data_IF_526556741100
#
_entry.id   IF_526556741100
#
_cell.length_a   1.000
_cell.length_b   1.000
_cell.length_c   1.000
_cell.angle_alpha   90.00
_cell.angle_beta   90.00
_cell.angle_gamma   90.00
#
_symmetry.space_group_name_H-M   'P 1'
#
loop_
_entity.id
_entity.type
_entity.pdbx_description
1 polymer ?
#
# COMPACT_ATOMS: atom_id res chain seq x y z
N UNK A 1 -14.29 -0.26 -16.87
CA UNK A 1 -13.14 0.10 -17.07
C UNK A 1 -12.55 0.35 -15.34
N UNK A 2 -13.34 0.58 -14.50
CA UNK A 2 -12.92 0.02 -13.17
C UNK A 2 -12.87 -0.93 -12.61
N UNK A 3 -13.13 -1.83 -13.30
CA UNK A 3 -13.28 -3.70 -13.09
C UNK A 3 -12.04 -4.03 -14.33
N UNK A 4 -12.26 -3.08 -15.25
CA UNK A 4 -11.20 -3.63 -15.98
C UNK A 4 -10.08 -3.14 -16.63
N UNK A 5 -9.21 -3.40 -17.44
CA UNK A 5 -7.94 -2.94 -17.13
C UNK A 5 -7.39 -2.41 -18.87
N UNK A 6 -8.34 -1.22 -18.97
CA UNK A 6 -9.07 -0.29 -20.14
C UNK A 6 -8.32 1.49 -20.12
N UNK A 7 -7.14 1.78 -20.60
CA UNK A 7 -7.25 3.03 -20.75
C UNK A 7 -8.22 4.22 -21.21
N UNK A 8 -8.59 5.36 -20.42
CA UNK A 8 -9.77 6.29 -20.92
C UNK A 8 -9.32 6.72 -22.25
N UNK A 9 -8.48 6.47 -22.64
CA UNK A 9 -8.19 6.30 -24.19
C UNK A 9 -8.24 5.81 -24.96
N UNK A 10 -8.50 4.53 -24.52
CA UNK A 10 -8.78 3.22 -25.52
C UNK A 10 -10.73 3.30 -25.49
N UNK A 11 -11.43 3.92 -24.26
CA UNK A 11 -12.94 3.65 -24.09
C UNK A 11 -13.64 4.00 -25.22
N UNK A 12 -13.72 5.56 -26.09
CA UNK A 12 -14.13 6.05 -27.16
C UNK A 12 -13.68 4.80 -27.96
N UNK A 13 -12.42 4.39 -28.65
CA UNK A 13 -12.06 3.58 -29.72
C UNK A 13 -12.87 1.97 -29.47
N UNK A 14 -13.00 1.30 -28.22
CA UNK A 14 -13.62 0.43 -27.97
C UNK A 14 -14.66 1.09 -28.26
N UNK A 15 -15.82 1.46 -27.85
CA UNK A 15 -17.28 1.84 -28.06
C UNK A 15 -17.44 2.11 -29.68
N UNK A 16 -16.77 3.02 -30.44
CA UNK A 16 -16.58 2.74 -31.89
C UNK A 16 -16.39 1.15 -32.67
N UNK A 17 -15.39 0.19 -32.39
CA UNK A 17 -15.41 -0.95 -32.75
C UNK A 17 -16.98 -2.06 -32.50
N UNK A 18 -17.28 -1.82 -30.74
CA UNK A 18 -18.72 -2.09 -30.37
C UNK A 18 -19.77 -2.08 -31.82
N UNK A 19 -19.63 -0.39 -31.58
CA UNK A 19 -21.01 -0.30 -32.70
C UNK A 19 -20.73 -0.67 -34.57
N UNK A 20 -19.03 -0.69 -35.00
CA UNK A 20 -19.00 -1.36 -35.81
C UNK A 20 -19.23 -2.93 -36.13
N UNK A 21 -18.92 -3.46 -34.86
CA UNK A 21 -19.11 -4.80 -35.45
C UNK A 21 -20.05 -5.79 -34.77
N UNK A 22 -21.00 -4.68 -34.32
CA UNK A 22 -22.32 -5.22 -33.27
C UNK A 22 -23.46 -4.69 -33.68
N UNK A 23 -24.25 -5.51 -32.87
CA UNK A 23 -25.87 -4.73 -32.87
C UNK A 23 -26.12 -3.50 -32.25
N UNK A 24 -25.22 -3.13 -31.57
CA UNK A 24 -25.19 -2.50 -30.57
C UNK A 24 -24.92 -0.78 -31.00
N UNK A 25 -26.44 -0.24 -31.34
CA UNK A 25 -26.50 1.34 -31.82
C UNK A 25 -26.58 2.43 -30.42
N UNK A 26 -25.04 3.19 -30.15
CA UNK A 26 -24.59 4.00 -29.52
C UNK A 26 -24.84 5.50 -30.48
N UNK A 27 -25.70 6.15 -29.89
CA UNK A 27 -26.01 7.14 -30.48
C UNK A 27 -24.87 8.21 -30.67
N UNK A 28 -24.00 8.22 -29.83
CA UNK A 28 -22.73 8.71 -30.21
C UNK A 28 -21.16 8.55 -29.15
N UNK A 29 -20.66 8.62 -29.17
CA UNK A 29 -19.43 7.85 -28.33
C UNK A 29 -18.44 9.32 -27.72
N UNK A 30 -18.65 8.81 -26.42
CA UNK A 30 -17.66 10.16 -25.12
C UNK A 30 -16.65 10.13 -26.22
N UNK A 31 -16.05 11.46 -25.65
CA UNK A 31 -14.46 11.66 -25.60
C UNK A 31 -14.21 11.14 -24.54
N UNK A 32 -12.29 10.71 -24.46
CA UNK A 32 -11.90 10.28 -23.15
C UNK A 32 -12.17 10.97 -21.94
N UNK A 33 -12.36 12.32 -22.21
CA UNK A 33 -12.36 13.50 -21.23
C UNK A 33 -13.59 13.77 -20.34
N UNK A 34 -14.65 12.76 -21.40
CA UNK A 34 -16.25 12.69 -20.30
C UNK A 34 -15.79 11.69 -20.22
N UNK A 35 -15.19 10.21 -20.40
CA UNK A 35 -14.99 9.46 -19.18
C UNK A 35 -14.23 9.61 -18.09
N UNK A 36 -13.12 9.76 -18.33
CA UNK A 36 -12.21 10.56 -17.02
C UNK A 36 -13.48 11.31 -15.84
N UNK A 37 -14.49 12.53 -16.34
CA UNK A 37 -14.91 12.88 -15.67
C UNK A 37 -16.17 11.82 -15.06
N UNK A 38 -17.06 10.98 -15.61
CA UNK A 38 -17.63 10.48 -15.11
C UNK A 38 -17.08 9.71 -13.90
N UNK A 39 -15.99 9.05 -14.23
CA UNK A 39 -15.27 8.35 -13.22
C UNK A 39 -15.39 8.94 -12.04
N UNK A 40 -14.34 10.13 -11.89
CA UNK A 40 -14.44 10.76 -10.54
C UNK A 40 -15.58 11.25 -10.56
N UNK A 41 -16.75 11.95 -10.79
CA UNK A 41 -17.90 11.95 -10.27
C UNK A 41 -18.30 10.85 -9.80
N UNK A 42 -18.16 9.65 -9.98
CA UNK A 42 -18.74 8.56 -9.35
C UNK A 42 -18.02 8.50 -7.78
N UNK A 43 -16.36 8.67 -7.93
CA UNK A 43 -15.75 8.93 -6.75
C UNK A 43 -16.41 9.85 -5.81
N UNK A 44 -16.17 11.10 -6.03
CA UNK A 44 -16.91 12.26 -5.38
C UNK A 44 -17.85 12.11 -4.72
N UNK A 45 -19.30 11.19 -5.48
CA UNK A 45 -21.12 10.89 -5.29
C UNK A 45 -20.35 10.11 -3.91
N UNK A 46 -19.57 8.90 -4.43
CA UNK A 46 -19.16 7.90 -3.43
C UNK A 46 -18.90 8.67 -1.98
N UNK A 47 -18.13 9.69 -2.02
CA UNK A 47 -17.59 10.30 -1.09
C UNK A 47 -18.43 11.12 -0.03
N UNK A 48 -19.59 11.72 -1.05
CA UNK A 48 -20.83 12.67 -0.75
C UNK A 48 -21.96 11.77 -0.07
N UNK A 49 -22.04 10.15 -0.29
CA UNK A 49 -22.61 9.37 0.19
C UNK A 49 -22.61 9.10 1.43
N UNK A 50 -21.34 9.47 2.11
CA UNK A 50 -20.43 8.52 3.64
C UNK A 50 -21.63 9.50 4.46
N UNK A 51 -22.04 8.49 5.76
CA UNK A 51 -22.90 8.89 6.39
C UNK A 51 -22.58 7.55 7.73
N UNK A 52 -23.19 8.81 8.84
CA UNK A 52 -23.40 7.76 10.17
C UNK A 52 -23.85 6.11 10.02
N UNK A 53 -23.00 5.30 10.02
CA UNK A 53 -23.68 4.11 10.40
C UNK A 53 -24.12 3.07 12.20
N UNK A 54 -25.32 2.57 12.10
CA UNK A 54 -25.66 1.97 13.13
C UNK A 54 -24.62 0.55 13.37
N UNK A 55 -24.08 0.16 12.33
CA UNK A 55 -23.16 -1.06 12.60
C UNK A 55 -22.03 -0.88 12.35
N UNK A 56 -21.26 -1.71 13.76
CA UNK A 56 -19.88 -1.72 14.20
C UNK A 56 -19.01 -1.67 13.16
N UNK A 57 -17.88 -0.82 12.94
CA UNK A 57 -17.13 -1.07 12.10
C UNK A 57 -15.45 -0.76 12.46
N UNK A 58 -14.20 -1.05 11.44
CA UNK A 58 -13.14 -0.92 11.96
C UNK A 58 -12.67 0.03 11.20
N UNK A 59 -11.96 1.29 11.14
CA UNK A 59 -10.81 2.04 10.22
C UNK A 59 -9.95 2.15 9.95
N UNK A 60 -9.68 2.00 8.51
CA UNK A 60 -7.80 1.56 8.12
C UNK A 60 -7.50 2.72 7.57
N UNK A 61 -6.15 3.29 8.14
CA UNK A 61 -5.75 4.56 7.94
C UNK A 61 -4.46 4.34 7.48
N UNK A 62 -3.94 5.11 6.22
CA UNK A 62 -2.80 4.91 5.69
C UNK A 62 -2.45 6.52 5.11
N UNK A 63 -1.30 6.96 4.78
CA UNK A 63 -0.79 7.61 3.84
C UNK A 63 -0.78 7.53 2.34
N UNK A 64 -0.97 7.48 1.54
CA UNK A 64 -0.18 7.14 -0.04
C UNK A 64 1.34 7.64 0.44
N UNK A 65 2.39 6.63 -0.22
CA UNK A 65 3.94 7.61 -0.49
C UNK A 65 3.78 8.67 -1.72
N UNK A 66 4.53 8.95 -1.46
CA UNK A 66 4.48 10.08 -2.14
C UNK A 66 4.50 10.18 -3.71
N UNK A 67 3.06 11.03 -4.82
CA UNK A 67 3.61 11.53 -5.63
C UNK A 67 3.74 12.63 -6.20
N UNK A 68 4.80 12.87 -6.16
CA UNK A 68 5.52 14.27 -6.12
C UNK A 68 5.52 14.93 -4.93
N UNK A 69 5.09 15.86 -4.85
CA UNK A 69 5.24 16.70 -3.53
C UNK A 69 3.98 16.57 -2.34
N UNK A 70 3.24 15.66 -2.61
CA UNK A 70 1.81 15.59 -1.58
C UNK A 70 1.31 14.66 -1.54
N UNK A 71 1.18 14.00 -0.11
CA UNK A 71 0.49 12.82 0.39
C UNK A 71 -1.15 13.24 0.49
N UNK A 72 -2.11 11.77 0.03
CA UNK A 72 -3.19 11.73 0.11
C UNK A 72 -3.23 10.70 1.68
N UNK A 73 -4.26 11.25 1.92
CA UNK A 73 -4.48 10.62 3.57
C UNK A 73 -5.94 9.71 3.25
N UNK A 74 -6.12 8.39 3.03
CA UNK A 74 -6.96 7.79 3.02
C UNK A 74 -7.85 6.79 4.22
N UNK A 75 -9.05 7.18 4.31
CA UNK A 75 -9.60 6.16 5.42
C UNK A 75 -10.66 5.31 4.92
N UNK A 76 -10.74 4.08 5.42
CA UNK A 76 -11.28 3.20 4.71
C UNK A 76 -12.26 2.66 6.53
N UNK A 77 -13.42 2.32 5.53
CA UNK A 77 -14.25 1.83 6.56
C UNK A 77 -13.99 0.51 6.38
N UNK A 78 -14.60 -0.60 7.16
CA UNK A 78 -14.43 -2.26 7.03
C UNK A 78 -15.88 -2.42 8.29
N UNK A 79 -16.76 -2.61 7.58
CA UNK A 79 -17.92 -3.12 8.68
C UNK A 79 -17.55 -4.55 9.34
N UNK A 80 -18.24 -5.03 10.59
CA UNK A 80 -17.69 -5.87 10.76
C UNK A 80 -18.66 -7.18 10.64
N UNK A 81 -19.99 -6.70 9.85
CA UNK A 81 -20.52 -8.21 9.41
C UNK A 81 -20.11 -8.62 8.18
N UNK A 82 -19.28 -7.69 7.56
CA UNK A 82 -18.22 -8.19 6.12
C UNK A 82 -17.34 -8.43 6.25
N UNK A 83 -16.69 -8.23 7.73
CA UNK A 83 -15.43 -9.59 7.93
C UNK A 83 -16.37 -10.88 8.28
N UNK A 84 -17.48 -10.75 9.05
CA UNK A 84 -17.75 -11.85 9.46
C UNK A 84 -18.47 -12.83 8.17
N UNK A 85 -18.90 -12.34 7.38
CA UNK A 85 -19.19 -13.13 5.92
C UNK A 85 -17.72 -13.31 5.08
N UNK A 86 -17.22 -12.80 4.88
CA UNK A 86 -15.90 -13.22 4.62
C UNK A 86 -14.73 -14.47 4.56
N UNK A 87 -14.64 -14.43 6.19
CA UNK A 87 -13.63 -15.20 7.24
C UNK A 87 -12.86 -15.15 6.09
N UNK A 88 -11.97 -14.59 5.77
CA UNK A 88 -10.94 -14.59 5.21
C UNK A 88 -10.33 -13.11 4.66
N UNK A 89 -9.21 -12.45 4.05
CA UNK A 89 -8.67 -11.75 3.91
C UNK A 89 -9.71 -11.03 3.05
N UNK A 90 -9.52 -9.49 3.47
CA UNK A 90 -10.79 -8.34 3.17
C UNK A 90 -9.41 -8.19 1.54
N UNK A 91 -10.77 -8.14 0.95
CA UNK A 91 -11.26 -7.00 -0.60
C UNK A 91 -11.40 -5.75 -0.58
N UNK A 92 -11.07 -5.06 -1.50
CA UNK A 92 -11.78 -3.85 -1.97
C UNK A 92 -13.20 -3.70 -1.67
N UNK A 93 -13.98 -4.44 -2.06
CA UNK A 93 -15.55 -4.94 -2.07
C UNK A 93 -16.16 -4.63 -0.78
N UNK A 94 -15.15 -4.84 0.19
CA UNK A 94 -15.46 -5.09 1.81
C UNK A 94 -15.63 -3.42 1.66
N UNK A 95 -14.46 -2.68 1.40
CA UNK A 95 -14.29 -1.58 1.93
C UNK A 95 -14.93 -0.07 1.55
N UNK A 96 -15.05 0.50 2.22
CA UNK A 96 -15.51 1.83 1.79
C UNK A 96 -14.76 2.97 2.24
N UNK A 97 -14.80 3.94 1.16
CA UNK A 97 -13.56 5.15 1.07
C UNK A 97 -14.49 6.14 2.14
N UNK A 98 -14.69 6.67 3.61
CA UNK A 98 -14.83 8.03 3.74
C UNK A 98 -14.29 8.90 4.17
N UNK A 99 -13.11 8.38 3.25
CA UNK A 99 -12.07 9.85 3.64
C UNK A 99 -10.89 9.92 3.09
N UNK A 100 -10.34 11.37 2.43
CA UNK A 100 -9.52 11.86 1.43
C UNK A 100 -9.15 12.78 1.38
N UNK A 101 -7.81 12.96 1.55
CA UNK A 101 -7.49 14.25 2.36
C UNK A 101 -6.04 14.38 1.42
N UNK A 102 -6.18 15.32 0.13
CA UNK A 102 -4.43 15.57 -0.27
C UNK A 102 -3.69 16.65 0.62
N UNK A 103 -2.60 16.63 1.03
CA UNK A 103 -1.69 17.16 1.36
C UNK A 103 -0.22 17.62 1.00
N UNK A 104 0.18 18.83 0.94
CA UNK A 104 1.77 19.09 0.75
C UNK A 104 2.37 19.07 2.11
N UNK A 105 1.92 19.38 3.55
CA UNK A 105 2.37 18.97 4.30
C UNK A 105 1.59 17.97 5.55
N UNK A 106 2.71 17.12 6.19
CA UNK A 106 1.24 16.41 7.23
C UNK A 106 2.11 16.63 7.89
N UNK A 107 1.69 17.05 9.35
CA UNK A 107 1.57 16.61 10.51
C UNK A 107 1.07 16.00 11.39
N UNK A 108 1.20 15.92 12.72
CA UNK A 108 0.13 15.59 13.80
C UNK A 108 -1.27 16.08 14.20
N UNK A 109 -0.87 17.61 13.76
CA UNK A 109 -1.97 18.18 13.80
C UNK A 109 -3.27 18.41 13.20
N UNK A 110 -2.14 18.02 11.68
CA UNK A 110 -3.31 18.48 10.48
C UNK A 110 -3.63 16.78 9.99
N UNK A 111 -3.16 16.02 10.81
CA UNK A 111 -3.86 14.34 11.10
C UNK A 111 -5.14 14.17 11.62
N UNK A 112 -5.12 14.67 13.01
CA UNK A 112 -5.98 15.11 14.31
C UNK A 112 -6.90 15.68 13.47
N UNK A 113 -7.12 17.07 12.81
CA UNK A 113 -8.34 17.99 12.26
C UNK A 113 -8.93 17.13 10.92
N UNK A 114 -8.15 15.82 10.17
CA UNK A 114 -8.35 15.12 9.48
C UNK A 114 -9.05 14.17 9.66
N UNK A 115 -8.94 13.62 10.63
CA UNK A 115 -9.61 12.70 11.31
C UNK A 115 -11.33 13.41 11.93
N UNK A 116 -10.98 14.19 12.72
CA UNK A 116 -12.03 15.28 13.23
C UNK A 116 -13.14 15.38 11.95
N UNK A 117 -12.84 15.99 11.22
CA UNK A 117 -13.57 16.26 9.70
C UNK A 117 -14.50 14.89 9.60
N UNK A 118 -13.72 13.93 9.30
CA UNK A 118 -13.70 12.72 8.39
C UNK A 118 -15.00 11.70 9.17
N UNK A 119 -14.19 11.48 10.80
CA UNK A 119 -15.18 10.68 11.34
C UNK A 119 -16.58 11.86 11.83
N UNK A 120 -16.60 13.13 12.16
CA UNK A 120 -17.77 13.98 12.50
C UNK A 120 -18.73 13.30 11.43
N UNK A 121 -18.24 12.94 10.10
CA UNK A 121 -19.09 12.51 8.68
C UNK A 121 -19.60 11.56 8.54
N UNK A 122 -18.47 10.40 9.01
CA UNK A 122 -18.81 9.33 8.66
C UNK A 122 -19.67 8.36 10.36
N UNK A 123 -19.04 9.14 11.33
CA UNK A 123 -19.28 8.63 12.96
C UNK A 123 -18.24 7.65 13.51
N UNK A 124 -18.04 7.45 14.35
CA UNK A 124 -17.04 6.95 15.04
C UNK A 124 -16.49 5.45 15.03
N UNK A 125 -15.35 5.02 14.70
CA UNK A 125 -15.01 3.45 14.16
C UNK A 125 -14.92 3.05 15.83
N UNK A 126 -14.96 1.89 15.66
CA UNK A 126 -14.75 0.85 16.73
C UNK A 126 -13.43 0.55 17.33
N UNK A 127 -12.53 0.69 16.09
CA UNK A 127 -11.09 0.55 15.85
C UNK A 127 -10.10 1.36 14.97
N UNK A 128 -9.61 1.83 15.23
CA UNK A 128 -8.49 2.23 13.90
C UNK A 128 -7.16 1.18 14.27
N UNK A 129 -7.26 0.45 12.84
CA UNK A 129 -5.92 -0.23 11.95
C UNK A 129 -4.99 1.13 11.20
N UNK A 130 -3.62 1.09 11.32
CA UNK A 130 -2.58 2.11 11.12
C UNK A 130 -0.90 1.45 10.81
N UNK A 131 -0.46 2.18 10.42
CA UNK A 131 1.29 1.76 10.00
C UNK A 131 1.77 2.34 11.55
N UNK A 132 3.49 2.22 10.86
CA UNK A 132 3.94 2.42 12.71
C UNK A 132 5.04 4.17 12.10
N UNK A 133 3.86 5.03 11.01
CA UNK A 133 4.62 6.17 10.98
C UNK A 133 4.23 7.24 12.29
N UNK A 134 5.21 7.73 12.36
CA UNK A 134 5.10 8.48 13.84
C UNK A 134 4.32 9.44 13.99
N UNK A 135 4.16 10.05 12.54
CA UNK A 135 3.21 11.41 12.75
C UNK A 135 1.53 11.08 12.63
N UNK A 136 1.29 10.03 11.70
CA UNK A 136 0.17 9.13 11.88
C UNK A 136 0.06 8.69 13.29
N UNK A 137 0.49 7.97 13.78
CA UNK A 137 0.54 7.38 14.94
C UNK A 137 0.43 8.34 16.44
N UNK A 138 1.38 9.64 16.29
CA UNK A 138 0.87 10.63 16.68
C UNK A 138 -0.98 11.58 16.85
N UNK A 139 -0.78 11.53 15.70
CA UNK A 139 -2.21 12.54 15.08
C UNK A 139 -3.51 11.38 15.91
N UNK A 140 -3.30 10.33 15.44
CA UNK A 140 -4.65 9.08 15.96
C UNK A 140 -4.88 8.93 17.35
N UNK A 141 -3.45 9.26 18.30
CA UNK A 141 -3.56 8.74 20.00
C UNK A 141 -4.08 10.61 20.24
N UNK A 142 -3.86 11.69 19.57
CA UNK A 142 -4.56 12.59 20.01
C UNK A 142 -5.90 13.15 19.74
N UNK A 143 -6.45 12.68 18.48
CA UNK A 143 -7.63 12.54 18.23
C UNK A 143 -8.33 11.15 19.12
N UNK A 144 -7.80 10.64 19.25
CA UNK A 144 -8.54 8.84 19.99
C UNK A 144 -8.97 9.89 21.20
N UNK A 145 -7.85 10.57 21.96
CA UNK A 145 -7.89 10.96 23.35
C UNK A 145 -9.02 11.83 23.73
N UNK A 146 -9.56 12.67 22.38
CA UNK A 146 -10.63 13.40 22.67
C UNK A 146 -11.91 12.94 22.62
N UNK A 147 -11.78 11.74 22.58
CA UNK A 147 -13.29 10.66 22.34
C UNK A 147 -13.96 10.41 23.71
N UNK A 148 -15.27 10.56 24.27
CA UNK A 148 -15.55 10.06 25.19
C UNK A 148 -15.06 8.74 25.67
N UNK A 149 -14.48 7.97 25.21
CA UNK A 149 -14.50 6.91 25.32
C UNK A 149 -12.96 6.55 24.07
N UNK A 150 -11.58 6.75 24.46
CA UNK A 150 -10.61 5.76 23.93
C UNK A 150 -10.79 5.06 22.68
N UNK A 151 -10.75 5.60 21.63
CA UNK A 151 -10.84 4.24 20.26
C UNK A 151 -9.50 3.75 20.06
N UNK A 152 -9.70 1.93 20.27
CA UNK A 152 -8.43 1.21 20.55
C UNK A 152 -8.11 1.63 19.04
N UNK A 153 -6.64 1.62 19.25
CA UNK A 153 -5.42 1.61 18.04
C UNK A 153 -4.46 0.39 18.00
N UNK A 154 -5.24 -0.36 16.14
CA UNK A 154 -4.17 -2.10 16.10
C UNK A 154 -3.75 -1.44 15.08
N UNK A 155 -2.32 -1.56 15.42
CA UNK A 155 -0.85 -1.70 14.82
C UNK A 155 -0.92 -2.90 13.35
N UNK A 156 -0.79 -2.35 12.57
CA UNK A 156 -0.36 -2.79 11.18
C UNK A 156 0.48 -3.75 11.82
N UNK A 157 -0.18 -5.77 11.40
CA UNK A 157 1.52 -6.16 11.68
C UNK A 157 2.34 -6.63 10.77
N UNK A 158 2.34 -5.70 10.11
CA UNK A 158 3.21 -5.78 8.55
C UNK A 158 4.81 -5.04 8.72
N UNK A 159 3.98 -3.69 8.71
CA UNK A 159 4.92 -2.91 9.53
C UNK A 159 5.57 -3.10 11.14
N UNK A 160 4.70 -3.46 11.75
CA UNK A 160 5.74 -4.05 13.09
C UNK A 160 6.46 -5.27 13.12
N UNK A 161 6.31 -5.71 11.89
CA UNK A 161 6.98 -6.98 12.16
C UNK A 161 8.19 -6.86 10.89
N UNK A 162 7.72 -5.78 9.50
CA UNK A 162 9.27 -5.22 8.88
C UNK A 162 9.99 -4.26 10.00
N UNK A 163 9.64 -3.83 11.02
CA UNK A 163 10.34 -3.04 11.72
C UNK A 163 11.29 -3.50 12.68
N UNK A 164 10.73 -4.35 13.30
CA UNK A 164 11.37 -5.57 13.87
C UNK A 164 12.84 -6.24 13.18
N UNK A 165 12.15 -6.75 12.05
CA UNK A 165 13.34 -7.45 11.20
C UNK A 165 14.31 -6.29 11.06
N UNK A 166 13.94 -5.41 10.76
CA UNK A 166 14.91 -3.62 10.47
C UNK A 166 15.97 -3.91 11.79
N UNK A 167 15.22 -3.42 13.01
CA UNK A 167 15.91 -3.30 14.13
C UNK A 167 17.04 -4.87 14.34
N UNK A 168 16.88 -5.85 13.73
CA UNK A 168 17.82 -7.01 14.21
C UNK A 168 18.52 -7.50 13.33
N UNK A 169 18.32 -6.68 11.77
CA UNK A 169 19.66 -6.80 10.91
C UNK A 169 20.41 -5.72 10.17
N UNK A 170 19.58 -4.89 9.95
CA UNK A 170 19.58 -3.91 8.84
C UNK A 170 21.39 -3.09 9.55
N UNK A 171 21.43 -2.84 10.83
CA UNK A 171 22.82 -2.36 11.41
C UNK A 171 24.24 -3.42 11.88
N UNK A 172 23.73 -4.35 11.47
CA UNK A 172 24.59 -5.68 11.61
C UNK A 172 25.80 -5.94 10.44
N UNK A 173 27.15 -6.24 10.83
CA UNK A 173 28.36 -6.46 10.20
C UNK A 173 27.99 -7.51 8.86
N UNK A 174 27.22 -8.40 9.46
CA UNK A 174 26.88 -9.65 8.61
C UNK A 174 26.10 -9.22 7.46
N UNK A 175 24.64 -8.86 7.77
CA UNK A 175 23.54 -8.46 6.46
C UNK A 175 24.42 -7.35 5.89
N UNK A 176 24.88 -6.40 6.29
CA UNK A 176 25.67 -5.59 5.52
C UNK A 176 26.70 -6.07 4.01
N UNK A 177 27.49 -6.82 4.89
CA UNK A 177 28.57 -7.79 3.89
C UNK A 177 27.33 -8.45 2.87
N UNK A 178 26.68 -9.21 3.74
CA UNK A 178 25.44 -10.14 2.76
C UNK A 178 24.59 -9.35 1.61
N UNK A 179 24.32 -7.97 1.82
CA UNK A 179 23.73 -7.16 0.96
C UNK A 179 24.32 -6.13 -0.05
N UNK A 180 25.68 -6.64 0.25
CA UNK A 180 26.67 -5.67 -0.18
C UNK A 180 27.23 -6.99 -1.54
N UNK A 181 27.32 -7.93 -1.09
CA UNK A 181 27.82 -9.28 -2.13
C UNK A 181 26.61 -9.46 -3.00
N UNK A 182 25.36 -9.37 -2.54
CA UNK A 182 24.21 -9.48 -3.51
C UNK A 182 24.41 -8.60 -4.37
N UNK A 183 24.18 -7.50 -4.01
CA UNK A 183 24.51 -6.46 -4.60
C UNK A 183 25.41 -6.03 -5.86
N UNK A 184 26.83 -6.89 -5.38
CA UNK A 184 27.55 -6.83 -6.64
C UNK A 184 27.26 -7.71 -7.47
N UNK A 185 26.70 -9.40 -7.21
CA UNK A 185 26.81 -10.28 -7.95
C UNK A 185 25.56 -10.32 -8.66
N UNK A 186 24.21 -9.40 -8.41
CA UNK A 186 23.23 -9.20 -8.89
C UNK A 186 23.61 -8.35 -10.54
N UNK A 187 24.68 -7.27 -10.18
CA UNK A 187 25.15 -6.63 -11.20
C UNK A 187 26.06 -7.37 -12.33
N UNK A 188 26.86 -8.46 -11.65
CA UNK A 188 27.66 -9.38 -12.28
C UNK A 188 27.08 -10.71 -13.29
N UNK A 189 25.53 -10.89 -12.83
CA UNK A 189 24.92 -12.21 -13.04
C UNK A 189 23.94 -11.96 -14.38
N UNK A 190 23.42 -10.40 -14.33
CA UNK A 190 22.44 -10.18 -15.31
C UNK A 190 21.90 -9.83 -16.24
N UNK A 191 23.34 -9.42 -16.80
CA UNK A 191 23.55 -9.73 -18.42
C UNK A 191 24.10 -10.83 -18.59
N UNK A 192 24.07 -12.08 -18.55
CA UNK A 192 24.73 -13.26 -18.68
C UNK A 192 24.20 -14.21 -18.89
N UNK A 193 24.02 -15.44 -19.27
CA UNK A 193 23.48 -16.70 -19.48
C UNK A 193 23.12 -17.68 -17.56
N UNK A 194 23.86 -16.99 -16.90
CA UNK A 194 22.85 -17.08 -15.15
C UNK A 194 22.30 -16.49 -14.94
N UNK A 195 21.46 -15.26 -15.87
CA UNK A 195 20.57 -14.25 -15.15
C UNK A 195 19.44 -14.76 -14.52
N UNK A 196 19.03 -16.19 -14.12
CA UNK A 196 18.38 -17.01 -13.63
C UNK A 196 18.57 -17.23 -12.46
N UNK A 197 20.07 -17.18 -11.99
CA UNK A 197 20.67 -17.25 -10.73
C UNK A 197 20.23 -15.85 -9.92
N UNK A 198 20.46 -15.32 -10.34
CA UNK A 198 20.18 -13.66 -9.65
C UNK A 198 19.06 -13.12 -8.34
N UNK A 199 19.98 -12.49 -7.55
CA UNK A 199 19.21 -12.03 -6.41
C UNK A 199 17.94 -11.24 -6.45
N UNK A 200 16.91 -11.85 -5.55
CA UNK A 200 15.91 -11.09 -5.98
C UNK A 200 16.12 -9.12 -5.53
N UNK A 201 15.50 -8.53 -6.43
CA UNK A 201 15.68 -6.80 -6.11
C UNK A 201 15.50 -6.40 -4.73
N UNK A 202 16.39 -6.18 -3.92
CA UNK A 202 15.94 -5.40 -3.18
C UNK A 202 15.52 -4.03 -2.73
N UNK A 203 13.98 -3.71 -2.64
CA UNK A 203 13.42 -2.21 -2.62
C UNK A 203 14.12 -1.13 -1.66
N UNK A 204 14.28 0.15 -2.09
CA UNK A 204 15.26 1.38 -1.63
C UNK A 204 14.36 1.67 -0.13
N UNK A 205 12.90 1.75 -0.64
CA UNK A 205 11.69 1.93 0.77
C UNK A 205 11.28 0.32 1.41
N UNK A 206 10.98 0.26 2.11
CA UNK A 206 9.91 -0.93 2.43
C UNK A 206 10.87 -2.14 2.52
N UNK A 207 11.63 -2.20 2.54
CA UNK A 207 12.54 -3.32 1.61
C UNK A 207 12.59 -4.92 3.28
N UNK A 208 12.41 -4.34 4.20
CA UNK A 208 12.00 -5.55 5.58
C UNK A 208 10.46 -6.10 5.29
N UNK A 209 9.30 -5.31 4.40
CA UNK A 209 8.24 -5.95 4.04
C UNK A 209 8.24 -7.13 3.29
N UNK A 210 8.82 -7.49 2.22
CA UNK A 210 9.10 -8.41 1.46
C UNK A 210 10.25 -9.19 1.52
N UNK A 211 11.02 -9.13 2.80
CA UNK A 211 12.54 -9.59 2.73
C UNK A 211 12.75 -10.96 2.93
N UNK A 212 11.74 -12.04 3.29
CA UNK A 212 11.78 -13.45 3.33
C UNK A 212 12.19 -13.94 1.64
N UNK A 213 12.02 -13.46 0.33
CA UNK A 213 12.07 -13.86 -0.70
C UNK A 213 13.55 -13.88 -0.94
N UNK A 214 14.50 -13.15 -0.32
CA UNK A 214 15.97 -12.85 -0.21
C UNK A 214 16.51 -14.08 0.65
N UNK A 215 15.84 -14.47 2.05
CA UNK A 215 16.19 -15.77 2.94
C UNK A 215 16.16 -16.63 2.02
N UNK A 216 15.25 -16.97 1.53
CA UNK A 216 14.87 -18.26 0.89
C UNK A 216 15.78 -18.14 -0.48
N UNK A 217 16.17 -17.45 -1.32
CA UNK A 217 17.13 -16.58 -2.22
C UNK A 217 18.65 -17.69 -1.49
N UNK A 218 18.78 -17.23 -0.41
CA UNK A 218 20.51 -17.53 0.11
C UNK A 218 20.36 -18.71 0.42
N UNK A 219 19.06 -19.36 0.95
CA UNK A 219 19.17 -20.67 1.34
C UNK A 219 19.35 -21.82 0.43
N UNK A 220 18.54 -21.48 -0.70
CA UNK A 220 18.95 -22.27 -2.15
C UNK A 220 20.46 -22.24 -2.68
N UNK A 221 21.10 -20.94 -2.17
CA UNK A 221 22.23 -20.71 -2.90
C UNK A 221 23.25 -21.06 -2.14
N UNK A 222 22.77 -21.84 -0.73
CA UNK A 222 24.24 -22.41 -0.15
C UNK A 222 23.92 -23.55 -0.27
N UNK A 223 23.05 -24.46 -0.61
CA UNK A 223 22.85 -25.57 -1.48
C UNK A 223 23.76 -26.08 -2.92
N UNK A 224 23.39 -25.20 -3.62
CA UNK A 224 24.24 -24.73 -4.70
C UNK A 224 25.97 -24.96 -4.34
N UNK A 225 26.80 -24.05 -3.16
CA UNK A 225 27.95 -23.73 -3.13
C UNK A 225 28.03 -24.79 -1.86
N UNK A 226 27.81 -25.50 -1.67
CA UNK A 226 28.07 -26.68 -0.41
C UNK A 226 29.28 -28.06 -1.36
N UNK A 227 28.60 -28.22 -2.56
CA UNK A 227 29.83 -29.47 -3.34
C UNK A 227 31.09 -28.91 -2.97
N UNK A 228 31.68 -30.41 -2.89
CA UNK A 228 33.37 -29.97 -2.19
C UNK A 228 34.11 -30.30 -3.45
N UNK A 229 35.34 -29.45 -3.21
CA UNK A 229 36.34 -29.78 -3.81
C UNK A 229 36.54 -28.42 -4.59
N UNK A 230 36.94 -28.58 -6.24
CA UNK A 230 37.53 -27.73 -6.88
C UNK A 230 36.06 -27.48 -8.02
N UNK A 231 35.63 -26.56 -8.48
CA UNK A 231 35.11 -26.04 -9.52
C UNK A 231 35.22 -26.47 -10.75
N UNK A 232 34.68 -27.87 -11.71
CA UNK A 232 35.10 -27.74 -13.08
C UNK A 232 35.53 -26.07 -13.80
N UNK A 233 36.56 -25.60 -14.11
CA UNK A 233 36.80 -24.84 -15.17
C UNK A 233 35.82 -24.43 -16.19
N UNK A 234 35.16 -23.03 -16.19
CA UNK A 234 33.75 -22.80 -17.08
C UNK A 234 32.52 -23.21 -16.42
N UNK A 235 32.61 -24.03 -15.35
CA UNK A 235 31.19 -24.49 -14.64
C UNK A 235 30.18 -23.80 -14.34
N UNK A 236 29.28 -23.69 -14.07
CA UNK A 236 28.13 -22.77 -13.04
C UNK A 236 28.98 -22.22 -11.50
N UNK A 237 29.15 -23.11 -11.15
CA UNK A 237 29.80 -23.29 -9.77
C UNK A 237 30.81 -22.55 -9.71
N UNK A 238 31.79 -22.76 -10.51
CA UNK A 238 33.11 -22.15 -10.85
C UNK A 238 33.17 -20.27 -10.99
N UNK A 239 31.78 -19.66 -11.90
CA UNK A 239 31.60 -18.16 -12.17
C UNK A 239 31.04 -18.08 -10.92
N UNK A 240 30.03 -18.89 -10.04
CA UNK A 240 29.30 -18.57 -9.02
C UNK A 240 30.32 -18.35 -7.46
N UNK A 241 31.36 -19.22 -7.47
CA UNK A 241 32.65 -18.71 -6.60
C UNK A 241 33.35 -17.43 -7.21
N UNK A 242 33.54 -16.92 -8.23
CA UNK A 242 34.00 -15.80 -8.57
C UNK A 242 33.18 -14.57 -8.22
N UNK A 243 31.99 -14.83 -8.29
CA UNK A 243 31.09 -13.93 -8.15
C UNK A 243 30.56 -13.65 -7.23
N UNK A 244 30.44 -14.37 -6.05
CA UNK A 244 30.40 -14.75 -4.69
C UNK A 244 31.32 -15.02 -4.02
N UNK A 245 32.43 -14.39 -3.72
CA UNK A 245 33.77 -15.20 -2.93
C UNK A 245 33.39 -15.31 -1.30
N UNK A 246 33.77 -15.94 -1.15
CA UNK A 246 33.45 -16.45 0.68
C UNK A 246 32.08 -16.68 0.69
N UNK A 247 31.08 -16.78 -0.09
CA UNK A 247 29.36 -17.25 0.05
C UNK A 247 29.50 -18.28 1.71
N UNK A 248 29.86 -19.30 0.96
CA UNK A 248 29.71 -20.23 2.42
C UNK A 248 30.31 -20.08 3.74
N UNK A 249 31.55 -18.80 4.09
CA UNK A 249 31.33 -18.14 5.21
C UNK A 249 29.80 -17.12 5.91
N UNK A 250 29.22 -17.38 5.35
CA UNK A 250 27.97 -16.31 5.27
C UNK A 250 27.13 -17.05 5.79
N UNK A 251 27.12 -18.61 5.66
CA UNK A 251 26.03 -19.49 5.93
C UNK A 251 25.78 -19.23 7.26
N UNK A 252 26.24 -19.85 8.52
CA UNK A 252 25.51 -19.02 9.80
C UNK A 252 24.54 -18.07 9.67
N UNK A 253 24.92 -16.55 9.14
CA UNK A 253 24.48 -15.72 8.92
C UNK A 253 22.77 -15.80 7.59
N UNK A 254 22.86 -16.52 7.14
CA UNK A 254 22.36 -16.50 5.94
C UNK A 254 20.76 -17.64 6.91
N UNK A 255 21.45 -18.51 7.37
CA UNK A 255 20.58 -19.24 8.05
C UNK A 255 19.61 -18.73 8.64
N UNK A 256 20.22 -18.52 9.54
CA UNK A 256 19.23 -17.56 11.06
C UNK A 256 18.61 -16.65 10.41
N UNK A 257 18.62 -15.99 9.04
CA UNK A 257 18.12 -14.44 8.56
C UNK A 257 16.80 -15.42 7.82
N UNK A 258 16.98 -16.43 7.36
CA UNK A 258 16.06 -17.03 6.70
C UNK A 258 15.31 -17.66 7.60
N UNK A 259 15.90 -18.22 8.47
CA UNK A 259 14.57 -18.46 9.50
C UNK A 259 13.68 -17.68 10.09
N UNK A 260 14.40 -17.20 10.33
CA UNK A 260 13.62 -15.42 10.73
C UNK A 260 12.82 -15.01 9.95
N UNK A 261 13.25 -14.42 9.01
CA UNK A 261 12.05 -14.08 8.14
C UNK A 261 11.13 -14.95 7.40
N UNK A 262 11.12 -15.98 7.75
CA UNK A 262 10.60 -17.12 7.13
C UNK A 262 9.41 -17.22 8.03
N UNK A 263 9.51 -17.45 9.42
CA UNK A 263 8.56 -17.34 10.49
C UNK A 263 7.58 -16.10 10.86
N UNK A 264 8.56 -14.78 10.41
CA UNK A 264 7.83 -13.72 9.95
C UNK A 264 6.39 -13.73 9.28
N UNK A 265 6.82 -14.79 8.05
CA UNK A 265 6.06 -14.46 6.51
C UNK A 265 4.72 -15.44 7.25
N UNK A 266 5.18 -16.82 8.15
CA UNK A 266 4.30 -17.84 8.33
C UNK A 266 3.14 -16.74 8.96
N UNK A 267 3.66 -16.01 10.02
CA UNK A 267 2.83 -14.95 10.86
C UNK A 267 1.91 -14.25 10.47
N UNK A 268 2.29 -13.50 9.69
CA UNK A 268 2.30 -12.14 8.69
C UNK A 268 0.68 -13.27 7.49
N UNK A 269 1.12 -14.30 7.16
CA UNK A 269 0.26 -15.08 6.36
C UNK A 269 -1.18 -15.56 6.98
N UNK A 270 -1.22 -16.39 8.45
CA UNK A 270 -2.01 -16.50 9.21
C UNK A 270 -2.77 -14.91 9.49
N UNK A 271 -2.46 -14.69 10.23
CA UNK A 271 -2.60 -13.17 10.85
C UNK A 271 -4.05 -12.43 9.64
N UNK A 272 -3.12 -12.43 8.94
CA UNK A 272 -3.70 -11.06 7.49
C UNK A 272 -4.86 -12.05 6.52
N UNK A 273 -4.64 -13.22 6.82
CA UNK A 273 -5.75 -14.29 6.11
C UNK A 273 -7.03 -14.75 6.78
N UNK A 274 -6.14 -15.23 8.18
CA UNK A 274 -7.50 -15.46 9.68
C UNK A 274 -7.79 -14.84 10.48
N UNK A 275 -7.27 -13.44 10.09
CA UNK A 275 -7.22 -12.32 11.55
C UNK A 275 -6.68 -12.74 13.05
N UNK A 276 -6.78 -12.34 14.01
CA UNK A 276 -6.23 -12.28 15.19
C UNK A 276 -7.20 -12.90 16.44
N UNK A 277 -7.69 -14.05 16.47
CA UNK A 277 -7.92 -14.51 17.95
C UNK A 277 -7.20 -15.24 18.89
N UNK A 278 -8.10 -16.06 19.85
CA UNK A 278 -7.47 -16.75 20.59
C UNK A 278 -7.07 -17.98 19.86
N UNK A 279 -6.81 -18.36 19.13
CA UNK A 279 -6.67 -19.89 17.97
C UNK A 279 -5.68 -19.12 17.09
N UNK A 280 -5.83 -18.38 16.55
CA UNK A 280 -4.20 -18.06 15.65
C UNK A 280 -3.49 -17.02 16.42
N UNK A 281 -3.71 -16.45 17.63
CA UNK A 281 -2.33 -16.08 18.63
C UNK A 281 -1.86 -17.50 19.22
N UNK A 282 -2.47 -18.33 19.61
CA UNK A 282 -1.41 -19.53 20.18
C UNK A 282 -0.92 -20.20 19.20
N UNK A 283 -1.38 -20.21 17.89
CA UNK A 283 -0.52 -20.72 16.56
C UNK A 283 0.98 -19.61 16.41
N UNK A 284 0.57 -18.88 16.57
CA UNK A 284 1.80 -17.58 16.35
C UNK A 284 2.59 -17.84 17.47
N UNK A 285 2.23 -17.67 18.50
CA UNK A 285 2.96 -17.22 19.85
C UNK A 285 3.69 -19.25 19.73
N UNK A 286 3.31 -20.06 19.27
CA UNK A 286 3.70 -20.78 19.18
C UNK A 286 5.63 -20.92 18.04
N UNK A 287 4.87 -20.64 17.00
CA UNK A 287 5.75 -20.10 15.97
C UNK A 287 7.09 -19.12 16.95
N UNK A 288 6.74 -18.30 17.07
CA UNK A 288 7.83 -17.22 17.83
C UNK A 288 8.57 -18.09 18.65
N UNK A 289 8.33 -18.89 19.13
CA UNK A 289 9.62 -19.86 20.07
C UNK A 289 10.58 -20.33 18.93
N UNK A 290 10.31 -20.61 17.99
CA UNK A 290 11.25 -20.90 17.03
C UNK A 290 12.59 -20.54 16.96
N UNK A 291 12.23 -19.01 17.36
CA UNK A 291 13.00 -17.93 17.06
C UNK A 291 14.53 -18.37 18.25
N UNK A 292 15.15 -17.47 18.19
CA UNK A 292 16.31 -17.40 19.44
C UNK A 292 15.60 -16.62 20.35
N UNK A 293 16.17 -16.99 21.52
CA UNK A 293 15.88 -16.25 22.66
C UNK A 293 16.11 -14.70 23.10
N UNK A 294 17.35 -14.43 22.55
CA UNK A 294 17.52 -13.09 21.84
C UNK A 294 17.12 -12.39 21.24
N UNK A 295 15.98 -13.14 20.27
CA UNK A 295 15.86 -12.59 18.73
C UNK A 295 14.73 -10.59 19.05
N UNK A 296 15.27 -10.28 18.76
CA UNK A 296 14.01 -9.26 19.17
C UNK A 296 13.44 -9.11 17.85
N UNK A 297 12.96 -9.62 17.05
CA UNK A 297 11.77 -10.22 16.66
C UNK A 297 11.18 -10.74 17.26
N UNK A 298 11.38 -11.74 17.95
CA UNK A 298 10.55 -12.52 19.00
C UNK A 298 9.97 -11.48 20.01
N UNK A 299 10.64 -10.81 20.92
CA UNK A 299 10.12 -9.98 21.37
C UNK A 299 9.35 -8.81 20.95
N UNK A 300 9.35 -8.62 20.08
CA UNK A 300 8.15 -7.27 19.48
C UNK A 300 6.75 -8.50 19.01
N UNK A 301 7.08 -9.63 18.42
CA UNK A 301 6.02 -10.37 18.18
C UNK A 301 5.01 -10.50 19.32
N UNK A 302 6.08 -11.56 20.41
CA UNK A 302 5.16 -11.95 21.53
C UNK A 302 4.59 -10.32 21.91
N UNK A 303 5.17 -9.23 22.07
CA UNK A 303 3.95 -8.41 22.78
C UNK A 303 3.06 -7.59 21.81
N UNK A 304 3.30 -7.53 20.54
CA UNK A 304 2.03 -7.45 19.46
C UNK A 304 1.16 -8.80 19.68
N UNK A 305 1.44 -9.62 19.61
CA UNK A 305 0.41 -10.31 19.91
C UNK A 305 -0.37 -10.58 20.79
N UNK A 306 0.48 -10.07 22.38
CA UNK A 306 -0.73 -10.29 24.01
C UNK A 306 -1.25 -8.64 23.52
N UNK A 307 -0.55 -8.04 23.35
CA UNK A 307 -1.49 -6.62 22.97
C UNK A 307 -2.54 -6.47 22.28
N UNK A 308 -2.68 -6.79 20.90
CA UNK A 308 -3.72 -7.17 19.87
C UNK A 308 -4.61 -8.26 20.18
N UNK A 309 -4.32 -9.31 21.21
CA UNK A 309 -5.76 -10.42 21.48
C UNK A 309 -6.10 -9.97 22.57
N UNK A 310 -5.82 -8.81 23.24
CA UNK A 310 -6.16 -8.26 24.67
C UNK A 310 -7.51 -7.23 23.92
N UNK A 311 -7.04 -6.56 22.71
CA UNK A 311 -7.68 -5.54 22.42
C UNK A 311 -9.20 -5.93 21.35
N UNK A 312 -8.58 -7.61 20.85
CA UNK A 312 -9.78 -8.30 19.86
C UNK A 312 -10.95 -8.86 21.04
N UNK A 313 -10.35 -9.36 22.43
CA UNK A 313 -11.29 -9.68 23.11
C UNK A 313 -12.04 -8.65 23.70
N UNK A 314 -11.65 -7.24 23.76
CA UNK A 314 -12.50 -6.56 24.39
C UNK A 314 -13.52 -5.74 23.42
N UNK A 315 -13.33 -5.96 22.16
CA UNK A 315 -13.50 -5.33 20.83
C UNK A 315 -14.96 -6.17 20.39
N UNK A 316 -14.76 -7.38 19.89
CA UNK A 316 -15.48 -8.48 19.27
C UNK A 316 -14.87 -9.94 19.54
N UNK A 317 -15.79 -10.63 19.53
CA UNK A 317 -15.60 -12.31 19.20
C UNK A 317 -15.11 -12.81 18.07
N UNK A 318 -15.12 -11.85 16.97
CA UNK A 318 -14.41 -11.98 15.99
C UNK A 318 -12.77 -11.85 15.73
N UNK A 319 -12.39 -12.40 14.79
CA UNK A 319 -10.95 -12.38 14.26
C UNK A 319 -10.39 -10.89 14.14
N UNK A 320 -9.90 -10.29 14.65
CA UNK A 320 -9.24 -9.03 14.86
C UNK A 320 -8.79 -8.96 13.20
N UNK A 321 -9.17 -7.97 12.60
CA UNK A 321 -8.54 -7.16 11.34
C UNK A 321 -7.10 -6.71 11.66
N UNK A 322 -6.00 -6.93 11.27
CA UNK A 322 -4.80 -6.33 11.52
C UNK A 322 -3.90 -5.69 11.18
N UNK A 323 -4.54 -5.61 9.46
CA UNK A 323 -3.51 -5.11 8.53
C UNK A 323 -3.81 -3.72 7.61
N UNK A 324 -2.91 -3.00 7.19
CA UNK A 324 -3.60 -2.30 6.30
C UNK A 324 -3.30 -1.94 5.05
N UNK A 325 -2.72 -3.27 4.29
CA UNK A 325 -1.93 -4.32 3.37
C UNK A 325 -3.56 -3.69 1.89
N UNK A 326 -4.42 -3.90 2.04
CA UNK A 326 -5.30 -3.19 1.46
C UNK A 326 -5.32 -1.99 0.74
N UNK A 327 -4.60 -0.86 1.91
CA UNK A 327 -4.83 0.60 0.96
C UNK A 327 -3.48 0.70 0.10
N UNK A 328 -2.58 -0.11 0.34
CA UNK A 328 -1.41 -0.50 -0.63
C UNK A 328 -2.10 -1.38 -2.03
N UNK A 329 -2.75 -2.27 -1.73
CA UNK A 329 -3.31 -2.62 -2.81
C UNK A 329 -4.61 -1.65 -3.47
N UNK A 330 -4.79 -0.85 -2.58
CA UNK A 330 -5.93 0.62 -3.46
C UNK A 330 -4.83 1.15 -4.00
N UNK A 331 -3.96 1.72 -3.36
CA UNK A 331 -2.73 2.47 -4.01
C UNK A 331 -2.42 2.36 -5.39
N UNK A 332 -1.52 0.73 -5.15
CA UNK A 332 -1.11 0.10 -6.35
C UNK A 332 -2.20 0.17 -7.59
N UNK A 333 -3.57 -0.16 -7.14
CA UNK A 333 -4.35 -0.24 -8.67
C UNK A 333 -4.90 1.15 -9.02
N UNK A 334 -4.84 2.29 -8.13
CA UNK A 334 -4.58 3.94 -8.40
C UNK A 334 -3.64 3.61 -9.38
N UNK A 335 -2.08 3.85 -9.06
CA UNK A 335 -0.82 4.34 -9.95
C UNK A 335 -1.26 3.55 -11.02
N UNK A 336 -1.49 1.99 -11.12
CA UNK A 336 -1.60 1.41 -12.11
C UNK A 336 -2.19 1.96 -13.34
N UNK A 337 -3.73 2.33 -13.07
CA UNK A 337 -4.58 3.31 -13.28
C UNK A 337 -3.92 5.23 -14.16
N UNK A 338 -3.12 5.36 -13.76
CA UNK A 338 -2.17 6.42 -13.43
C UNK A 338 -0.68 6.38 -14.39
N UNK A 339 -0.25 5.65 -13.99
CA UNK A 339 0.30 5.21 -15.33
C UNK A 339 0.45 5.32 -16.17
N UNK A 340 -0.52 5.52 -17.03
CA UNK A 340 -1.02 5.26 -18.30
C UNK A 340 -1.66 6.86 -18.56
N UNK A 341 -1.42 7.64 -18.11
CA UNK A 341 -1.48 9.29 -18.22
C UNK A 341 -0.30 9.77 -17.83
N UNK A 342 0.27 11.10 -19.00
CA UNK A 342 1.76 11.17 -18.94
C UNK A 342 2.34 12.51 -18.08
N UNK A 343 1.15 12.76 -16.85
CA UNK A 343 2.12 13.36 -15.83
C UNK A 343 2.02 12.79 -14.43
N UNK A 344 3.06 12.59 -14.06
CA UNK A 344 2.82 11.87 -12.17
C UNK A 344 2.43 13.05 -11.52
N UNK A 345 1.48 13.59 -10.79
CA UNK A 345 1.22 14.57 -9.52
C UNK A 345 -0.08 14.21 -9.17
N UNK A 346 -0.08 14.57 -7.96
CA UNK A 346 -1.42 13.80 -7.58
C UNK A 346 -2.40 14.87 -7.37
N UNK A 347 -3.50 15.08 -8.65
CA UNK A 347 -4.27 15.83 -8.51
C UNK A 347 -6.31 15.25 -8.56
N UNK A 348 -6.64 15.88 -9.11
CA UNK A 348 -8.71 15.28 -9.13
C UNK A 348 -8.36 14.19 -9.36
N UNK A 349 -7.48 13.16 -10.17
CA UNK A 349 -7.57 11.88 -10.26
C UNK A 349 -7.61 10.99 -8.60
N UNK A 350 -7.08 11.39 -7.91
CA UNK A 350 -7.10 11.14 -6.31
C UNK A 350 -8.80 10.53 -6.33
N UNK A 351 -9.81 11.10 -6.79
CA UNK A 351 -11.16 10.91 -6.16
C UNK A 351 -11.57 9.24 -7.18
N UNK A 352 -10.48 8.65 -7.63
CA UNK A 352 -10.69 7.13 -8.63
C UNK A 352 -10.36 6.22 -6.99
N UNK A 353 -10.05 6.62 -6.15
CA UNK A 353 -9.95 6.28 -4.88
C UNK A 353 -10.81 5.64 -4.38
N UNK A 354 -12.07 6.23 -3.99
CA UNK A 354 -13.54 5.88 -3.24
C UNK A 354 -14.10 4.90 -4.46
N UNK A 355 -13.87 4.95 -6.34
CA UNK A 355 -14.26 4.56 -6.89
C UNK A 355 -13.90 2.95 -7.15
N UNK A 356 -12.29 3.01 -6.57
CA UNK A 356 -12.16 1.18 -6.73
C UNK A 356 -12.55 0.95 -5.21
N UNK A 357 -13.28 0.87 -4.29
CA UNK A 357 -14.16 0.77 -2.85
C UNK A 357 -15.46 0.22 -3.04
N UNK A 358 -15.80 -0.80 -2.33
CA UNK A 358 -16.88 -0.92 -2.20
C UNK A 358 -17.53 -1.75 -3.43
N UNK A 359 -18.91 -2.12 -3.61
CA UNK A 359 -19.94 -2.44 -4.74
C UNK A 359 -19.54 -1.61 -6.09
N UNK A 360 -19.41 -2.00 -7.51
CA UNK A 360 -19.44 -1.58 -8.57
C UNK A 360 -20.58 -1.94 -9.60
N UNK A 361 -21.76 -2.33 -8.69
CA UNK A 361 -22.88 -2.54 -9.09
C UNK A 361 -23.56 -1.26 -10.04
N UNK A 362 -24.30 -1.29 -11.10
CA UNK A 362 -24.98 -0.33 -11.92
C UNK A 362 -25.73 0.45 -11.04
N UNK A 363 -26.73 -0.15 -10.15
CA UNK A 363 -27.21 1.09 -9.55
C UNK A 363 -26.70 1.89 -8.28
N UNK A 364 -25.47 1.36 -7.96
CA UNK A 364 -24.31 2.08 -7.10
C UNK A 364 -23.97 3.47 -7.79
N UNK A 365 -23.17 3.08 -8.98
CA UNK A 365 -22.63 3.93 -9.88
C UNK A 365 -23.80 4.60 -10.33
N UNK A 366 -24.41 4.69 -10.59
CA UNK A 366 -25.97 5.55 -10.89
C UNK A 366 -26.39 6.92 -9.75
N UNK A 367 -26.64 5.87 -8.29
CA UNK A 367 -26.61 6.53 -6.82
C UNK A 367 -25.45 7.72 -6.64
N UNK A 368 -24.19 7.42 -7.19
CA UNK A 368 -23.53 8.06 -7.23
C UNK A 368 -22.97 9.76 -7.78
N UNK A 369 -23.34 8.98 -9.30
CA UNK A 369 -23.35 10.10 -10.28
C UNK A 369 -24.46 10.94 -10.18
N UNK A 370 -25.71 10.66 -9.67
CA UNK A 370 -26.61 11.81 -8.80
C UNK A 370 -26.28 12.40 -8.02
N UNK A 371 -25.09 12.57 -7.22
CA UNK A 371 -24.71 13.04 -6.12
C UNK A 371 -24.00 13.95 -6.58
N UNK A 372 -23.22 13.88 -7.80
CA UNK A 372 -22.00 14.83 -8.04
C UNK A 372 -22.10 15.31 -9.37
N UNK A 373 -21.78 16.28 -9.60
CA UNK A 373 -22.40 17.38 -11.16
C UNK A 373 -20.84 17.41 -11.56
N UNK A 374 -20.99 17.71 -12.72
CA UNK A 374 -19.87 18.41 -12.99
C UNK A 374 -19.07 19.68 -12.56
N UNK A 375 -19.94 20.80 -11.94
CA UNK A 375 -19.48 22.13 -11.31
C UNK A 375 -18.65 21.03 -9.99
N UNK A 376 -19.56 20.89 -9.19
CA UNK A 376 -19.53 20.13 -8.22
C UNK A 376 -17.98 19.59 -8.43
N UNK A 377 -17.25 18.36 -9.41
CA UNK A 377 -16.24 17.89 -9.10
C UNK A 377 -15.11 19.55 -9.37
N UNK A 378 -15.33 20.73 -10.16
CA UNK A 378 -14.56 21.36 -10.13
C UNK A 378 -14.58 22.27 -8.80
N UNK A 379 -15.39 22.93 -8.72
CA UNK A 379 -15.25 23.14 -6.93
C UNK A 379 -14.60 22.23 -5.88
N UNK A 380 -14.90 21.07 -5.84
CA UNK A 380 -14.01 19.99 -5.37
C UNK A 380 -12.14 20.20 -5.40
N UNK A 381 -11.95 20.08 -6.76
CA UNK A 381 -10.56 20.37 -6.89
C UNK A 381 -10.36 21.49 -6.68
N UNK A 382 -10.97 22.72 -6.96
CA UNK A 382 -10.42 23.67 -6.21
C UNK A 382 -10.15 24.10 -4.69
N UNK A 383 -11.05 23.26 -3.85
CA UNK A 383 -10.94 23.33 -2.26
C UNK A 383 -9.96 22.27 -2.35
N UNK A 384 -9.81 21.11 -2.66
CA UNK A 384 -9.29 20.14 -2.43
C UNK A 384 -8.13 19.34 -2.54
N UNK A 385 -7.39 19.89 -4.14
CA UNK A 385 -6.08 19.96 -4.52
C UNK A 385 -5.32 20.82 -4.63
N UNK A 386 -4.08 20.92 -3.69
CA UNK A 386 -2.98 21.98 -3.76
C UNK A 386 -2.26 22.15 -4.89
N UNK A 387 -1.45 23.44 -4.90
CA UNK A 387 -1.11 24.36 -6.57
C UNK A 387 -0.43 22.87 -7.40
N UNK A 388 -0.58 22.21 -8.66
CA UNK A 388 -0.12 20.60 -9.21
C UNK A 388 1.06 21.29 -9.89
N UNK A 389 2.52 20.78 -9.87
CA UNK A 389 3.81 20.84 -10.42
C UNK A 389 3.36 21.28 -12.00
N UNK A 390 2.18 20.75 -12.59
CA UNK A 390 1.48 21.31 -13.74
C UNK A 390 1.05 22.74 -14.25
N UNK A 391 0.86 22.99 -13.08
CA UNK A 391 -0.37 24.39 -12.65
C UNK A 391 1.06 25.48 -12.84
N UNK A 392 2.13 25.00 -11.86
CA UNK A 392 3.68 25.75 -11.52
C UNK A 392 4.11 25.46 -12.79
N UNK A 393 4.24 24.58 -13.63
CA UNK A 393 5.50 24.73 -14.97
C UNK A 393 4.14 25.96 -16.05
N UNK A 394 3.20 25.56 -16.22
CA UNK A 394 2.28 26.37 -17.38
C UNK A 394 2.45 28.02 -16.47
N UNK A 395 2.13 28.43 -15.26
CA UNK A 395 2.81 29.59 -15.11
C UNK A 395 4.06 30.26 -14.92
N UNK A 396 5.16 29.37 -14.71
CA UNK A 396 6.64 30.05 -15.22
C UNK A 396 7.10 29.95 -16.83
N UNK A 397 6.43 29.25 -17.59
CA UNK A 397 6.27 29.51 -19.10
C UNK A 397 5.37 30.46 -19.69
N UNK A 398 4.10 30.91 -19.02
CA UNK A 398 3.59 31.84 -18.90
C UNK A 398 4.38 33.56 -18.97
N UNK A 399 4.90 33.31 -17.59
CA UNK A 399 5.94 34.46 -17.32
C UNK A 399 7.14 35.08 -18.13
N UNK A 400 7.73 33.57 -18.57
CA UNK A 400 8.72 33.97 -20.22
C UNK A 400 8.50 34.71 -21.27
N UNK A 401 7.18 34.19 -21.22
CA UNK A 401 6.23 34.32 -23.05
C UNK A 401 6.13 36.15 -22.46
N UNK A 402 5.62 36.58 -21.68
CA UNK A 402 5.37 37.89 -21.63
C UNK A 402 6.93 38.73 -21.34
N UNK A 403 7.67 38.43 -20.87
CA UNK A 403 8.97 39.29 -20.99
C UNK A 403 9.26 38.85 -22.22
N UNK A 404 9.28 38.57 -23.07
CA UNK A 404 9.71 38.25 -24.52
C UNK A 404 9.18 39.25 -25.39
N UNK A 405 8.18 39.53 -24.93
CA UNK A 405 6.66 40.38 -26.15
C UNK A 405 7.16 42.25 -25.56
N UNK A 406 8.44 42.68 -24.83
CA UNK A 406 8.75 44.11 -24.80
C UNK A 406 9.99 44.02 -25.56
N UNK A 407 10.10 43.73 -26.95
CA UNK A 407 11.41 44.57 -27.47
C UNK A 407 11.38 45.70 -27.95
N UNK A 408 11.46 46.87 -26.82
CA UNK A 408 11.11 48.17 -27.34
C UNK A 408 12.01 48.25 -28.44
N UNK A 409 11.35 49.03 -30.11
CA UNK A 409 11.47 49.67 -31.04
C UNK A 409 11.64 50.93 -30.40
N UNK A 410 13.24 51.19 -30.41
CA UNK A 410 13.31 52.85 -29.91
C UNK A 410 14.21 52.92 -31.21
#
# INVERSE_FOLDING_TARGET
MLDTVVSFRSVPRILELFHSQTSLELPWTPHFTSVINWSLRVGLGLLRQVCPTCEPWIAIIDYSIDIGTKKALVVLRVKTQSLRQRGSAIQLQDCECIGLKVRETVNHQTVCQDLEDIFAIAGVPQAIVKDCDYTLAKGVRHWSAKQEKPVPVIDDIGHCMASALKSQFEKTADYKAFTAALGQGAKCLRQTEFACLTPPKLRTKGRFQSISKLGEWGTKMLDVFAVKGGAKKGSVLAKLRTVFPGFLRMKPFIERFALTTKIVSEVMEIIKNKGLNKVTYQQCYQLSKTLPRNSKVKTHLQAWLKKHVQIQAELTELPLLSSSDIIETLFGNYKYMLERSPQADMNRSVLLIPALCGSRKEAVIDQALNKASQVDLERWEEKNIPYTVRKKRQEFFKHKSQKAGKIITD
#
